data_IF_809486839721
#
_entry.id   IF_809486839721
#
_cell.length_a   1.000
_cell.length_b   1.000
_cell.length_c   1.000
_cell.angle_alpha   90.00
_cell.angle_beta   90.00
_cell.angle_gamma   90.00
#
_symmetry.space_group_name_H-M   'P 1'
#
loop_
_entity.id
_entity.type
_entity.pdbx_description
1 polymer ?
#
# COMPACT_ATOMS: atom_id res chain seq x y z
N UNK A 1 -3.97 -7.22 11.71
CA UNK A 1 -4.10 -6.36 10.05
C UNK A 1 -4.31 -5.07 10.02
N UNK A 2 -3.77 -4.25 9.43
CA UNK A 2 -3.69 -2.74 9.76
C UNK A 2 -3.91 -2.10 8.10
N UNK A 3 -4.95 -1.44 8.23
CA UNK A 3 -5.65 -0.60 7.33
C UNK A 3 -4.91 0.94 6.91
N UNK A 4 -4.81 0.72 5.93
CA UNK A 4 -4.39 2.32 5.19
C UNK A 4 -5.25 2.81 4.17
N UNK A 5 -5.54 4.23 4.70
CA UNK A 5 -7.03 4.65 4.01
C UNK A 5 -6.18 6.48 3.22
N UNK A 6 -6.16 6.66 1.86
CA UNK A 6 -5.82 7.47 1.16
C UNK A 6 -6.88 8.08 0.24
N UNK A 7 -7.20 9.62 0.50
CA UNK A 7 -8.36 10.43 -0.23
C UNK A 7 -7.40 11.29 -0.93
N UNK A 8 -8.12 11.15 -2.64
CA UNK A 8 -6.41 12.57 -3.03
C UNK A 8 -8.68 12.80 -3.73
N UNK A 9 -8.70 14.13 -3.75
CA UNK A 9 -9.24 15.49 -5.09
C UNK A 9 -8.91 14.99 -6.34
N UNK A 10 -9.17 14.76 -7.47
CA UNK A 10 -8.88 14.99 -9.37
C UNK A 10 -9.63 15.94 -9.61
N UNK A 11 -9.28 16.67 -10.24
CA UNK A 11 -10.24 18.11 -11.31
C UNK A 11 -10.31 17.47 -12.40
N UNK A 12 -11.27 15.96 -12.47
CA UNK A 12 -11.89 15.17 -13.61
C UNK A 12 -12.69 14.61 -13.87
N UNK A 13 -13.74 14.56 -14.40
CA UNK A 13 -14.44 13.48 -14.51
C UNK A 13 -14.41 12.33 -14.07
N UNK A 14 -15.25 11.59 -13.24
CA UNK A 14 -15.19 10.05 -12.66
C UNK A 14 -14.96 9.10 -13.71
N UNK A 15 -15.14 9.17 -15.01
CA UNK A 15 -15.13 8.33 -15.87
C UNK A 15 -13.73 8.43 -16.48
N UNK A 16 -13.24 9.79 -16.78
CA UNK A 16 -11.54 9.54 -16.96
C UNK A 16 -10.82 8.94 -15.96
N UNK A 17 -11.39 9.91 -14.73
CA UNK A 17 -10.44 9.62 -13.87
C UNK A 17 -10.24 7.74 -13.37
N UNK A 18 -11.57 7.14 -13.51
CA UNK A 18 -11.89 5.77 -13.87
C UNK A 18 -11.05 4.99 -14.43
N UNK A 19 -11.14 5.63 -16.06
CA UNK A 19 -9.94 5.07 -17.23
C UNK A 19 -8.96 4.99 -16.87
N UNK A 20 -8.12 6.18 -16.29
CA UNK A 20 -6.73 5.85 -16.23
C UNK A 20 -6.59 4.91 -14.60
N UNK A 21 -7.49 5.27 -14.16
CA UNK A 21 -7.21 3.96 -13.25
C UNK A 21 -7.22 2.26 -13.76
N UNK A 22 -7.77 2.39 -14.92
CA UNK A 22 -8.06 0.92 -15.58
C UNK A 22 -6.92 0.68 -16.53
N UNK A 23 -6.41 2.32 -16.99
CA UNK A 23 -5.29 2.40 -17.90
C UNK A 23 -3.73 2.80 -17.26
N UNK A 24 -3.18 1.57 -16.51
CA UNK A 24 -1.77 0.83 -16.05
C UNK A 24 -0.66 1.62 -15.73
N UNK A 25 -0.77 3.03 -16.53
CA UNK A 25 0.37 3.87 -16.37
C UNK A 25 0.49 4.77 -15.24
N UNK A 26 -0.57 5.34 -14.84
CA UNK A 26 -0.36 6.19 -14.14
C UNK A 26 -0.67 5.98 -12.22
N UNK A 27 -1.01 4.33 -11.67
CA UNK A 27 -1.00 4.45 -10.58
C UNK A 27 0.39 5.23 -9.33
N UNK A 28 1.42 5.07 -10.06
CA UNK A 28 2.39 5.79 -9.07
C UNK A 28 2.39 7.10 -9.00
N UNK A 29 1.77 7.83 -9.56
CA UNK A 29 1.55 9.43 -10.22
C UNK A 29 0.57 9.50 -8.53
N UNK A 30 -0.08 8.60 -8.17
CA UNK A 30 -1.38 9.04 -7.13
C UNK A 30 -0.65 7.86 -6.10
N UNK A 31 -0.26 6.99 -5.72
CA UNK A 31 0.48 6.24 -4.94
C UNK A 31 2.16 6.34 -4.93
N UNK A 32 2.66 7.46 -3.92
CA UNK A 32 4.07 7.42 -4.05
C UNK A 32 5.03 6.04 -3.69
N UNK A 33 4.33 5.09 -2.76
CA UNK A 33 4.93 4.36 -2.19
C UNK A 33 4.97 2.89 -3.53
N UNK A 34 3.58 2.69 -4.19
CA UNK A 34 3.66 2.04 -5.35
C UNK A 34 4.69 2.39 -6.37
N UNK A 35 5.70 1.53 -6.96
CA UNK A 35 6.56 1.78 -7.90
C UNK A 35 6.12 1.35 -9.15
N UNK A 36 5.77 0.14 -9.39
CA UNK A 36 5.35 -0.49 -10.61
C UNK A 36 4.21 -1.46 -10.61
N UNK A 37 3.03 -1.11 -11.58
CA UNK A 37 1.98 -2.07 -11.53
C UNK A 37 2.41 -2.63 -12.88
N UNK A 38 1.88 -4.39 -13.05
CA UNK A 38 2.32 -4.99 -14.19
C UNK A 38 0.43 -6.25 -14.59
N UNK A 39 -0.08 -5.45 -14.99
CA UNK A 39 -0.80 -6.75 -15.16
C UNK A 39 -1.08 -7.54 -16.09
N UNK A 40 -1.43 -9.04 -15.97
CA UNK A 40 -1.06 -10.25 -16.93
C UNK A 40 -2.36 -10.53 -17.60
N UNK A 41 -3.18 -10.27 -17.39
CA UNK A 41 -4.50 -10.28 -17.83
C UNK A 41 -5.60 -8.84 -17.28
N UNK A 42 -6.50 -9.05 -17.38
CA UNK A 42 -8.15 -8.33 -17.08
C UNK A 42 -8.41 -8.33 -15.71
N UNK A 43 -7.93 -9.75 -15.05
CA UNK A 43 -8.25 -9.92 -13.80
C UNK A 43 -7.04 -9.91 -12.93
N UNK A 44 -5.66 -10.70 -13.45
CA UNK A 44 -4.61 -10.81 -12.80
C UNK A 44 -3.30 -9.41 -12.67
N UNK A 45 -3.10 -8.83 -11.53
CA UNK A 45 -1.90 -8.09 -11.34
C UNK A 45 -0.78 -8.09 -10.64
N UNK A 46 0.38 -7.72 -10.84
CA UNK A 46 2.06 -8.16 -10.13
C UNK A 46 1.78 -7.03 -9.91
N UNK A 47 2.27 -6.47 -8.29
CA UNK A 47 2.33 -5.02 -7.81
C UNK A 47 3.84 -5.04 -7.05
N UNK A 48 4.99 -3.85 -7.38
CA UNK A 48 5.48 -3.93 -6.75
C UNK A 48 5.72 -2.29 -5.89
N UNK A 49 5.94 -2.40 -4.75
CA UNK A 49 6.23 -1.23 -3.85
C UNK A 49 7.15 -1.44 -3.16
N UNK A 50 7.38 -0.06 -2.69
CA UNK A 50 8.51 0.39 -1.99
C UNK A 50 8.36 0.77 -0.58
N UNK A 51 8.30 0.09 0.47
CA UNK A 51 7.54 0.71 2.11
C UNK A 51 8.48 -0.15 2.70
N UNK A 52 9.43 0.56 3.26
CA UNK A 52 10.45 0.03 3.90
C UNK A 52 11.33 -1.28 3.41
N UNK A 53 11.03 -1.51 2.49
CA UNK A 53 12.13 -2.53 1.60
C UNK A 53 10.83 -2.44 0.32
N UNK A 54 11.32 -3.00 -0.79
CA UNK A 54 10.87 -3.91 -2.00
C UNK A 54 9.98 -5.09 -1.50
N UNK A 55 8.57 -4.64 -1.89
CA UNK A 55 7.67 -5.75 -1.63
C UNK A 55 7.03 -5.80 -2.80
N UNK A 56 6.77 -7.31 -3.03
CA UNK A 56 6.17 -7.64 -4.60
C UNK A 56 5.16 -8.77 -4.27
N UNK A 57 4.06 -8.72 -5.02
CA UNK A 57 2.76 -9.63 -4.71
C UNK A 57 1.81 -9.63 -5.95
N UNK A 58 1.10 -10.94 -6.06
CA UNK A 58 0.20 -10.56 -7.42
C UNK A 58 -1.00 -10.50 -6.69
N UNK A 59 -2.00 -9.86 -7.46
CA UNK A 59 -3.09 -9.65 -6.98
C UNK A 59 -4.32 -10.16 -7.93
N UNK A 60 -5.47 -9.95 -8.04
CA UNK A 60 -6.82 -10.40 -8.45
C UNK A 60 -7.98 -9.73 -8.23
N UNK A 61 -8.47 -8.85 -9.40
CA UNK A 61 -9.20 -7.97 -9.44
C UNK A 61 -10.02 -8.52 -8.96
N UNK A 62 -10.84 -7.72 -7.87
CA UNK A 62 -12.48 -7.88 -7.33
C UNK A 62 -13.62 -6.77 -7.12
N UNK A 63 -14.66 -7.34 -7.26
CA UNK A 63 -15.95 -5.98 -6.92
C UNK A 63 -15.26 -4.75 -8.24
N UNK A 64 -14.96 -4.99 -9.33
CA UNK A 64 -14.72 -3.75 -10.47
C UNK A 64 -16.55 -3.14 -11.25
N UNK A 65 -16.32 -2.15 -10.61
CA UNK A 65 -17.55 -1.28 -10.72
C UNK A 65 -17.36 -0.12 -11.62
N UNK A 66 -17.88 0.14 -12.50
CA UNK A 66 -17.67 1.00 -13.94
C UNK A 66 -17.76 2.36 -13.06
N UNK A 67 -17.30 3.34 -12.89
CA UNK A 67 -17.02 4.92 -12.05
C UNK A 67 -17.13 4.56 -11.06
N UNK A 68 -16.75 3.51 -10.07
CA UNK A 68 -17.60 3.59 -9.05
C UNK A 68 -16.23 3.07 -7.76
N UNK A 69 -15.92 1.80 -8.45
CA UNK A 69 -14.98 1.23 -7.14
C UNK A 69 -14.24 0.35 -8.21
N UNK A 70 -12.89 -0.26 -7.55
CA UNK A 70 -12.00 -1.01 -7.87
C UNK A 70 -11.13 -1.96 -7.14
N UNK A 71 -11.91 -2.99 -6.86
CA UNK A 71 -11.24 -4.13 -5.57
C UNK A 71 -10.44 -4.52 -6.21
N UNK A 72 -9.33 -5.31 -5.73
CA UNK A 72 -8.55 -6.53 -5.71
C UNK A 72 -7.93 -7.26 -4.36
N UNK A 73 -6.89 -8.17 -4.37
CA UNK A 73 -6.97 -9.18 -3.32
C UNK A 73 -5.93 -10.07 -3.90
N UNK A 74 -4.81 -10.13 -3.24
CA UNK A 74 -3.88 -10.38 -3.11
C UNK A 74 -3.88 -12.30 -3.26
N UNK A 75 -3.57 -12.87 -4.14
CA UNK A 75 -2.87 -14.32 -4.37
C UNK A 75 -2.15 -14.96 -4.41
N UNK A 76 -0.62 -13.93 -4.30
CA UNK A 76 0.69 -14.77 -3.88
C UNK A 76 1.42 -13.56 -3.28
N UNK A 77 2.52 -13.95 -2.19
CA UNK A 77 3.30 -12.91 -1.55
C UNK A 77 2.47 -12.62 -0.27
N UNK A 78 2.46 -11.34 0.02
CA UNK A 78 2.36 -11.12 1.66
C UNK A 78 0.53 -10.51 0.92
N UNK A 79 -0.42 -11.13 2.00
CA UNK A 79 -1.64 -11.36 2.43
C UNK A 79 -2.10 -9.59 2.29
N UNK A 80 -2.67 -9.00 1.42
CA UNK A 80 -3.88 -7.63 1.27
C UNK A 80 -4.75 -8.08 0.42
N UNK A 81 -5.71 -7.23 0.99
CA UNK A 81 -6.86 -6.54 -0.16
C UNK A 81 -6.78 -4.91 0.04
N UNK A 82 -7.28 -4.39 -1.21
CA UNK A 82 -7.79 -3.02 -1.36
C UNK A 82 -8.73 -3.01 -2.38
N UNK A 83 -9.42 -1.58 -2.04
CA UNK A 83 -10.21 -1.07 -2.82
C UNK A 83 -10.19 0.29 -3.48
N UNK A 84 -10.66 1.03 -4.47
CA UNK A 84 -10.56 2.60 -4.86
C UNK A 84 -12.08 2.48 -4.86
N UNK A 85 -12.46 3.97 -4.74
CA UNK A 85 -13.99 4.29 -4.42
C UNK A 85 -13.32 5.78 -5.17
N UNK A 86 -14.37 5.78 -6.39
CA UNK A 86 -14.64 6.74 -7.09
C UNK A 86 -15.74 7.35 -6.61
N UNK A 87 -15.93 8.92 -6.21
CA UNK A 87 -17.03 9.45 -5.91
C UNK A 87 -17.31 10.99 -6.86
N UNK A 88 -17.97 10.78 -7.50
CA UNK A 88 -18.02 12.42 -8.56
C UNK A 88 -18.61 13.23 -7.18
N UNK A 89 -17.62 14.18 -6.92
CA UNK A 89 -18.29 15.70 -6.11
C UNK A 89 -18.39 16.85 -6.61
N UNK A 90 -18.26 17.00 -8.22
CA UNK A 90 -18.38 17.68 -9.28
C UNK A 90 -18.66 17.38 -10.72
N UNK A 91 -18.64 18.61 -11.46
CA UNK A 91 -19.01 17.80 -12.91
C UNK A 91 -17.51 17.49 -13.48
N UNK A 92 -16.76 18.42 -13.49
CA UNK A 92 -14.98 17.98 -13.30
C UNK A 92 -14.41 17.75 -12.02
N UNK A 93 -14.98 17.34 -11.00
CA UNK A 93 -14.02 16.95 -9.64
C UNK A 93 -14.89 15.18 -9.01
N UNK A 94 -13.56 14.60 -8.95
CA UNK A 94 -13.61 13.59 -8.65
C UNK A 94 -12.95 13.32 -7.34
N UNK A 95 -13.25 12.72 -6.03
CA UNK A 95 -12.99 12.31 -5.06
C UNK A 95 -12.52 10.42 -5.00
N UNK A 96 -11.10 10.52 -5.31
CA UNK A 96 -10.88 9.23 -5.40
C UNK A 96 -10.25 8.63 -3.42
N UNK A 97 -10.77 7.74 -2.74
CA UNK A 97 -10.57 6.80 -1.87
C UNK A 97 -9.94 5.64 -1.55
N UNK A 98 -8.56 5.64 -1.65
CA UNK A 98 -8.33 4.17 -1.70
C UNK A 98 -7.85 3.57 -0.03
N UNK A 99 -8.14 2.19 -0.12
CA UNK A 99 -8.33 1.42 1.23
C UNK A 99 -7.68 0.52 0.98
N UNK A 100 -6.33 -0.03 1.58
CA UNK A 100 -5.48 -1.04 2.21
C UNK A 100 -5.42 -1.80 3.19
N UNK A 101 -5.90 -2.91 3.32
CA UNK A 101 -5.78 -3.87 4.40
C UNK A 101 -4.22 -4.44 4.22
N UNK A 102 -3.53 -4.77 4.90
CA UNK A 102 -2.42 -5.51 4.90
C UNK A 102 -1.86 -5.93 6.22
N UNK A 103 -1.68 -8.02 6.02
CA UNK A 103 -1.28 -8.16 7.45
C UNK A 103 0.35 -8.11 7.56
N UNK A 104 1.26 -6.62 8.27
CA UNK A 104 2.15 -6.26 8.48
C UNK A 104 3.16 -7.74 9.02
N UNK A 105 4.39 -7.85 8.56
CA UNK A 105 5.45 -9.19 8.92
C UNK A 105 5.57 -9.22 10.23
N UNK A 106 5.34 -10.15 10.69
CA UNK A 106 5.82 -10.19 12.35
C UNK A 106 6.73 -9.41 12.89
N UNK A 107 7.72 -8.91 12.18
CA UNK A 107 8.80 -9.00 12.68
C UNK A 107 8.77 -6.89 12.66
N UNK A 108 7.92 -6.08 12.07
CA UNK A 108 8.43 -4.29 12.18
C UNK A 108 7.46 -4.19 13.80
N UNK A 109 7.18 -4.68 14.66
CA UNK A 109 6.76 -4.38 16.30
C UNK A 109 8.01 -4.70 17.27
N UNK A 110 8.80 -5.46 16.75
CA UNK A 110 9.78 -5.96 17.54
C UNK A 110 11.15 -5.53 17.86
N UNK A 111 11.69 -4.30 17.03
CA UNK A 111 12.87 -3.59 17.28
C UNK A 111 12.95 -2.14 18.11
N UNK A 112 12.85 -2.66 19.56
CA UNK A 112 13.41 -1.57 20.18
C UNK A 112 14.70 -1.68 20.25
N UNK A 113 15.54 -1.06 19.62
CA UNK A 113 17.14 -0.88 19.65
C UNK A 113 17.42 0.15 20.83
N UNK A 114 18.22 -0.29 22.22
CA UNK A 114 18.54 1.27 22.39
C UNK A 114 18.21 0.19 24.21
N UNK A 115 19.68 -0.01 24.94
CA UNK A 115 20.93 0.35 25.19
C UNK A 115 22.21 0.10 24.71
N UNK A 116 23.22 0.04 24.22
CA UNK A 116 24.46 -0.08 24.66
C UNK A 116 25.04 1.17 24.17
N UNK A 117 26.09 1.06 25.08
CA UNK A 117 27.05 1.80 24.95
C UNK A 117 26.63 2.74 26.37
N UNK A 118 27.42 3.20 27.68
CA UNK A 118 28.88 3.35 27.85
C UNK A 118 29.66 2.78 29.14
N UNK A 119 30.66 2.47 29.13
CA UNK A 119 32.14 2.89 29.54
C UNK A 119 31.74 2.79 31.52
N UNK A 120 32.64 1.73 31.65
CA UNK A 120 33.50 1.90 33.03
C UNK A 120 33.46 1.92 34.47
N UNK A 121 34.00 0.54 34.96
CA UNK A 121 34.47 0.61 36.72
C UNK A 121 35.18 -1.22 37.05
N UNK A 122 36.28 -0.65 36.45
CA UNK A 122 36.99 -1.35 37.24
C UNK A 122 37.47 -1.68 38.18
N UNK A 123 37.30 -2.70 39.53
CA UNK A 123 37.26 -2.31 41.12
C UNK A 123 37.45 -4.12 41.57
N UNK A 124 38.47 -4.21 41.90
CA UNK A 124 38.53 -5.54 42.93
C UNK A 124 37.96 -5.43 43.86
N UNK A 125 37.83 -6.78 44.68
CA UNK A 125 38.38 -7.47 45.71
C UNK A 125 37.44 -8.42 46.51
N UNK A 126 38.41 -9.74 46.71
CA UNK A 126 38.20 -10.64 48.30
C UNK A 126 36.92 -11.02 48.37
N UNK A 127 36.60 -12.64 48.25
CA UNK A 127 36.63 -13.27 49.35
C UNK A 127 37.00 -13.13 50.74
N UNK A 128 35.16 -13.72 51.44
CA UNK A 128 35.74 -14.16 52.55
C UNK A 128 34.85 -15.07 53.16
#
# INVERSE_FOLDING_TARGET
>A
MAEHHVSVTVNAPVHQVYTLFTHFNDFPKFMSFVKEVTYYDDQRSHWVAQILGRHEWDAINENWIEDRQIGWRSTSGPENTGKVKFLSTGPDQTLVDVYIHYTPPAGILGRRPESFCSHGGTGSTRSA
#
